data_IF_056940722729
#
_entry.id   IF_056940722729
#
_cell.length_a   1.000
_cell.length_b   1.000
_cell.length_c   1.000
_cell.angle_alpha   90.00
_cell.angle_beta   90.00
_cell.angle_gamma   90.00
#
_symmetry.space_group_name_H-M   'P 1'
#
loop_
_entity.id
_entity.type
_entity.pdbx_description
1 polymer ?
#
# COMPACT_ATOMS: atom_id res chain seq x y z
N UNK A 1 -39.56 6.81 -50.79
CA UNK A 1 -38.79 5.85 -49.78
C UNK A 1 -37.21 5.66 -49.27
N UNK A 2 -37.17 7.07 -49.55
CA UNK A 2 -35.61 7.67 -48.97
C UNK A 2 -35.58 8.23 -48.06
N UNK A 3 -36.33 9.04 -47.97
CA UNK A 3 -36.70 10.44 -46.98
C UNK A 3 -36.26 10.07 -45.73
N UNK A 4 -37.52 9.05 -45.69
CA UNK A 4 -37.81 8.31 -44.24
C UNK A 4 -36.11 7.75 -43.25
N UNK A 5 -35.54 6.92 -44.29
CA UNK A 5 -34.86 5.83 -43.87
C UNK A 5 -33.00 7.06 -43.49
N UNK A 6 -33.20 8.06 -44.64
CA UNK A 6 -31.95 8.63 -44.16
C UNK A 6 -32.49 9.78 -42.44
N UNK A 7 -33.66 9.94 -42.25
CA UNK A 7 -33.48 10.39 -41.11
C UNK A 7 -33.72 9.25 -40.08
N UNK A 8 -34.07 8.11 -40.34
CA UNK A 8 -33.87 7.13 -39.53
C UNK A 8 -32.32 6.77 -39.08
N UNK A 9 -31.39 6.74 -39.88
CA UNK A 9 -29.89 6.55 -40.38
C UNK A 9 -29.59 7.75 -39.47
N UNK A 10 -29.84 9.11 -39.34
CA UNK A 10 -29.18 9.96 -38.92
C UNK A 10 -29.63 10.00 -37.42
N UNK A 11 -30.94 9.88 -37.00
CA UNK A 11 -30.90 9.24 -35.39
C UNK A 11 -30.62 8.21 -35.42
N UNK A 12 -29.84 7.05 -35.58
CA UNK A 12 -29.53 6.07 -35.13
C UNK A 12 -27.70 6.68 -34.81
N UNK A 13 -27.45 7.65 -35.84
CA UNK A 13 -25.98 8.31 -35.62
C UNK A 13 -26.05 8.66 -34.33
N UNK A 14 -26.86 9.43 -34.07
CA UNK A 14 -26.84 10.37 -32.83
C UNK A 14 -26.84 9.66 -31.91
N UNK A 15 -28.03 8.85 -31.68
CA UNK A 15 -27.72 7.78 -30.68
C UNK A 15 -26.24 6.98 -30.32
N UNK A 16 -25.77 6.55 -31.04
CA UNK A 16 -24.61 6.10 -31.19
C UNK A 16 -23.94 7.00 -30.71
N UNK A 17 -23.39 8.60 -30.97
CA UNK A 17 -23.24 9.30 -30.68
C UNK A 17 -23.11 9.71 -29.09
N UNK A 18 -24.24 9.89 -29.13
CA UNK A 18 -24.13 9.88 -27.14
C UNK A 18 -24.13 8.94 -26.31
N UNK A 19 -24.01 8.10 -26.44
CA UNK A 19 -23.75 6.81 -26.34
C UNK A 19 -22.04 6.71 -25.60
N UNK A 20 -21.46 6.91 -27.29
CA UNK A 20 -19.70 6.95 -27.35
C UNK A 20 -18.99 8.27 -26.08
N UNK A 21 -19.95 9.61 -25.93
CA UNK A 21 -20.03 10.26 -25.34
C UNK A 21 -19.96 9.72 -23.86
N UNK A 22 -20.95 9.31 -23.60
CA UNK A 22 -21.36 9.08 -21.99
C UNK A 22 -20.53 7.36 -21.71
N UNK A 23 -20.14 6.83 -22.33
CA UNK A 23 -19.14 5.94 -22.09
C UNK A 23 -17.88 6.79 -21.65
N UNK A 24 -17.32 7.71 -22.42
CA UNK A 24 -16.05 8.68 -22.22
C UNK A 24 -16.19 8.96 -21.23
N UNK A 25 -17.54 9.58 -20.27
CA UNK A 25 -17.94 10.52 -19.65
C UNK A 25 -17.51 9.39 -18.19
N UNK A 26 -18.26 7.94 -18.39
CA UNK A 26 -17.84 7.32 -16.99
C UNK A 26 -16.20 6.54 -17.22
N UNK A 27 -16.04 6.61 -18.12
CA UNK A 27 -14.18 6.22 -17.92
C UNK A 27 -13.64 7.03 -17.23
N UNK A 28 -13.67 8.37 -17.73
CA UNK A 28 -12.72 9.33 -17.29
C UNK A 28 -13.23 10.30 -15.92
N UNK A 29 -14.39 9.87 -15.63
CA UNK A 29 -14.82 9.88 -14.00
C UNK A 29 -14.49 8.93 -13.32
N UNK A 30 -14.25 7.80 -13.70
CA UNK A 30 -13.57 6.75 -12.88
C UNK A 30 -12.20 7.08 -12.89
N UNK A 31 -11.50 7.07 -13.76
CA UNK A 31 -9.92 7.41 -14.03
C UNK A 31 -9.69 9.10 -13.07
N UNK A 32 -10.47 10.03 -12.86
CA UNK A 32 -10.24 11.38 -12.43
C UNK A 32 -10.98 11.02 -10.74
N UNK A 33 -11.50 10.15 -10.23
CA UNK A 33 -11.83 9.75 -9.33
C UNK A 33 -11.20 8.92 -8.58
N UNK A 34 -10.65 8.05 -9.27
CA UNK A 34 -9.25 7.32 -8.56
C UNK A 34 -7.67 7.88 -8.65
N UNK A 35 -7.52 8.35 -9.31
CA UNK A 35 -6.46 9.45 -9.11
C UNK A 35 -6.15 10.77 -8.25
N UNK A 36 -8.03 11.15 -7.95
CA UNK A 36 -7.96 12.77 -7.20
C UNK A 36 -7.47 11.58 -5.49
N UNK A 37 -8.77 10.43 -5.17
CA UNK A 37 -8.57 9.92 -4.48
C UNK A 37 -7.24 9.65 -3.76
N UNK A 38 -6.81 8.93 -4.99
CA UNK A 38 -4.77 8.09 -4.52
C UNK A 38 -4.32 9.34 -4.03
N UNK A 39 -4.29 10.80 -4.86
CA UNK A 39 -3.22 11.69 -4.56
C UNK A 39 -3.97 12.33 -3.11
N UNK A 40 -5.40 12.06 -2.63
CA UNK A 40 -5.21 13.32 -1.74
C UNK A 40 -4.70 12.48 -0.49
N UNK A 41 -5.72 11.16 -0.68
CA UNK A 41 -4.72 10.38 0.62
C UNK A 41 -3.58 10.12 0.82
N UNK A 42 -2.14 10.36 -0.44
CA UNK A 42 -1.26 10.10 -0.03
C UNK A 42 -0.26 11.64 0.35
N UNK A 43 -1.66 12.99 -0.06
CA UNK A 43 -1.02 14.03 0.42
C UNK A 43 -1.29 13.91 2.33
N UNK A 44 -2.28 13.99 2.51
CA UNK A 44 -2.83 13.46 4.05
C UNK A 44 -2.55 11.99 4.28
N UNK A 45 -1.66 11.52 4.25
CA UNK A 45 -1.34 9.78 4.74
C UNK A 45 -1.22 10.31 5.91
N UNK A 46 -2.59 9.77 6.67
CA UNK A 46 -2.29 9.55 8.06
C UNK A 46 -1.23 8.60 8.73
N UNK A 47 -0.57 8.97 9.43
CA UNK A 47 0.58 7.98 10.68
C UNK A 47 0.16 6.87 10.52
N UNK A 48 -1.68 6.48 10.70
CA UNK A 48 -2.41 5.75 11.28
C UNK A 48 -2.14 4.28 10.47
N UNK A 49 -1.98 4.80 8.91
CA UNK A 49 -2.11 3.96 7.88
C UNK A 49 -0.99 2.64 8.09
N UNK A 50 0.24 3.31 7.76
CA UNK A 50 1.40 2.65 8.00
C UNK A 50 1.97 2.02 8.95
N UNK A 51 1.20 2.32 10.11
CA UNK A 51 1.11 1.75 11.83
C UNK A 51 -0.19 0.89 11.28
N UNK A 52 -1.43 0.68 11.11
CA UNK A 52 -2.01 -0.44 10.45
C UNK A 52 -1.89 -1.53 9.61
N UNK A 53 -1.23 -1.31 8.91
CA UNK A 53 -0.21 -2.01 8.29
C UNK A 53 0.00 -3.15 8.86
N UNK A 54 1.58 -2.46 9.48
CA UNK A 54 2.16 -3.33 10.65
C UNK A 54 1.60 -4.36 11.16
N UNK A 55 0.50 -3.56 12.38
CA UNK A 55 -0.67 -4.42 13.17
C UNK A 55 -0.93 -5.40 12.18
N UNK A 56 -1.57 -5.32 11.23
CA UNK A 56 -2.48 -6.73 10.66
C UNK A 56 -1.33 -7.31 9.87
N UNK A 57 -0.37 -7.01 9.58
CA UNK A 57 0.41 -8.17 9.09
C UNK A 57 0.99 -8.73 10.42
N UNK A 58 1.15 -8.07 11.62
CA UNK A 58 1.54 -8.70 12.75
C UNK A 58 0.31 -9.83 13.05
N UNK A 59 -0.88 -9.49 13.31
CA UNK A 59 -2.03 -9.99 13.42
C UNK A 59 -2.08 -11.28 12.24
N UNK A 60 -1.89 -11.37 11.67
CA UNK A 60 -1.95 -12.22 10.55
C UNK A 60 -0.96 -13.83 10.42
N UNK A 61 0.37 -12.98 11.10
CA UNK A 61 1.53 -13.91 11.17
C UNK A 61 1.84 -14.23 12.96
N UNK A 62 0.78 -13.72 13.67
CA UNK A 62 0.73 -13.56 15.42
C UNK A 62 0.66 -15.39 15.32
N UNK A 63 0.29 -16.64 14.92
CA UNK A 63 0.81 -17.52 14.86
C UNK A 63 1.55 -18.52 14.17
N UNK A 64 2.74 -17.78 13.71
CA UNK A 64 3.54 -18.33 13.27
C UNK A 64 4.81 -18.13 13.40
N UNK A 65 5.92 -18.66 13.42
CA UNK A 65 6.82 -19.60 14.09
C UNK A 65 8.25 -18.27 13.94
N UNK A 66 8.40 -16.88 13.50
CA UNK A 66 9.15 -16.24 14.28
C UNK A 66 9.00 -14.50 13.11
N UNK A 67 8.58 -14.12 14.50
CA UNK A 67 8.79 -12.63 14.17
C UNK A 67 9.80 -11.90 15.07
N UNK A 68 10.87 -11.03 14.37
CA UNK A 68 12.17 -10.73 14.94
C UNK A 68 12.37 -9.28 14.15
N UNK A 69 13.03 -8.38 14.79
CA UNK A 69 13.53 -7.10 14.86
C UNK A 69 14.84 -7.55 14.47
N UNK A 70 15.81 -7.39 13.18
CA UNK A 70 17.33 -7.35 13.57
C UNK A 70 17.96 -5.99 12.62
N UNK A 71 18.66 -5.94 12.91
CA UNK A 71 19.18 -4.44 12.17
C UNK A 71 20.10 -4.96 11.30
N UNK A 72 19.81 -4.66 10.30
CA UNK A 72 20.22 -5.35 8.67
C UNK A 72 21.50 -4.12 7.77
N UNK A 73 21.88 -4.41 7.68
CA UNK A 73 22.54 -2.49 6.92
C UNK A 73 23.18 -1.20 8.20
N UNK A 74 22.80 -1.52 8.97
CA UNK A 74 22.32 -0.22 10.05
C UNK A 74 21.14 -0.11 10.16
N UNK A 75 19.92 -0.87 9.51
CA UNK A 75 18.94 -0.17 9.50
C UNK A 75 17.86 -1.01 10.32
N UNK A 76 17.32 -0.69 11.23
CA UNK A 76 16.30 -1.62 11.78
C UNK A 76 14.99 -2.05 10.71
N UNK A 77 15.04 -3.46 10.94
CA UNK A 77 14.28 -4.32 9.97
C UNK A 77 12.89 -5.18 10.79
N UNK A 78 12.18 -5.61 10.49
CA UNK A 78 11.09 -6.15 11.48
C UNK A 78 11.28 -7.18 9.85
N UNK A 79 11.21 -8.64 10.79
CA UNK A 79 11.25 -9.68 9.98
C UNK A 79 10.43 -10.83 10.69
N UNK A 80 10.05 -11.22 9.58
CA UNK A 80 8.14 -11.87 9.77
C UNK A 80 8.70 -13.31 9.11
N UNK A 81 9.18 -14.33 9.24
CA UNK A 81 9.19 -15.40 9.22
C UNK A 81 8.32 -16.85 8.98
N UNK A 82 7.94 -16.88 8.17
CA UNK A 82 6.53 -18.38 7.94
C UNK A 82 8.24 -19.52 7.20
N UNK A 83 7.08 -20.87 7.21
CA UNK A 83 7.77 -22.06 6.80
C UNK A 83 8.15 -22.03 5.12
N UNK A 84 7.53 -21.16 4.12
CA UNK A 84 7.63 -20.95 2.83
C UNK A 84 7.92 -19.62 2.20
N UNK A 85 7.84 -18.55 3.54
CA UNK A 85 7.86 -17.42 2.77
C UNK A 85 8.95 -16.30 4.01
N UNK A 86 9.35 -15.11 3.76
CA UNK A 86 9.78 -14.47 4.12
C UNK A 86 9.42 -12.74 3.76
N UNK A 87 8.69 -11.97 5.09
CA UNK A 87 8.44 -10.54 4.88
C UNK A 87 9.58 -9.59 5.55
N UNK A 88 10.32 -9.00 5.10
CA UNK A 88 10.76 -7.57 5.32
C UNK A 88 10.51 -6.41 5.07
N UNK A 89 10.40 -5.74 6.83
CA UNK A 89 9.76 -4.43 6.73
C UNK A 89 10.87 -3.95 7.06
N UNK A 90 11.36 -2.69 6.39
CA UNK A 90 12.02 -1.03 6.91
C UNK A 90 11.66 -0.31 5.87
N UNK A 91 12.71 0.86 6.78
CA UNK A 91 12.82 2.08 6.06
C UNK A 91 13.90 2.37 5.51
N UNK A 92 13.95 2.95 4.05
CA UNK A 92 15.09 3.03 3.59
C UNK A 92 14.64 4.13 2.49
N UNK A 93 15.67 5.40 2.65
CA UNK A 93 14.96 6.56 1.55
C UNK A 93 13.61 7.43 1.53
N UNK A 94 13.31 7.65 2.26
CA UNK A 94 11.84 8.41 2.73
C UNK A 94 11.06 7.46 2.56
N UNK A 95 11.13 5.98 2.56
CA UNK A 95 9.51 5.23 2.44
C UNK A 95 9.50 3.83 3.70
N UNK A 96 8.97 3.56 4.30
CA UNK A 96 8.55 2.30 4.66
C UNK A 96 8.93 1.63 3.32
N UNK A 97 9.00 0.21 3.36
CA UNK A 97 9.71 -0.49 2.42
C UNK A 97 9.16 -1.85 2.45
N UNK A 98 8.56 -2.79 1.82
CA UNK A 98 8.51 -3.89 1.98
C UNK A 98 9.16 -4.77 0.93
N UNK A 99 9.84 -6.37 1.25
CA UNK A 99 9.96 -7.31 0.66
C UNK A 99 9.27 -8.74 0.89
N UNK A 100 8.62 -9.18 0.25
CA UNK A 100 8.35 -10.54 0.03
C UNK A 100 8.66 -11.65 -0.33
N UNK A 101 9.01 -12.78 0.09
CA UNK A 101 10.19 -13.75 -0.27
C UNK A 101 9.73 -14.88 0.09
N UNK A 102 10.53 -16.05 -0.60
CA UNK A 102 10.67 -17.24 -0.78
C UNK A 102 11.52 -17.50 0.68
N UNK A 103 11.59 -17.52 1.44
CA UNK A 103 12.36 -18.23 2.63
C UNK A 103 14.02 -18.74 2.89
N UNK A 104 13.97 -19.42 1.58
CA UNK A 104 15.39 -19.66 0.77
C UNK A 104 16.07 -18.48 0.53
N UNK A 105 15.26 -17.51 -0.25
CA UNK A 105 15.49 -16.12 -1.07
C UNK A 105 16.30 -15.49 0.11
N UNK A 106 17.67 -14.61 -0.70
CA UNK A 106 18.00 -13.50 0.28
C UNK A 106 18.23 -12.34 -0.21
N UNK A 107 17.08 -11.11 -0.13
CA UNK A 107 16.30 -10.42 -0.70
C UNK A 107 17.72 -9.28 -0.57
N UNK A 108 18.08 -8.47 -1.67
CA UNK A 108 18.43 -7.28 -1.92
C UNK A 108 17.45 -6.35 -0.97
N UNK A 109 17.89 -4.86 -0.04
CA UNK A 109 17.04 -4.06 0.13
C UNK A 109 16.77 -3.28 -0.59
N UNK A 110 17.26 -3.06 -2.07
CA UNK A 110 17.01 -2.25 -3.56
C UNK A 110 16.00 -2.88 -3.97
N UNK A 111 15.32 -4.12 -3.65
CA UNK A 111 14.13 -5.18 -4.34
C UNK A 111 12.68 -4.41 -3.71
N UNK A 112 12.88 -3.51 -2.42
CA UNK A 112 11.91 -3.49 -1.57
C UNK A 112 10.71 -2.61 -2.48
N UNK A 113 9.30 -3.07 -2.37
CA UNK A 113 8.07 -2.44 -2.90
C UNK A 113 8.15 -1.09 -1.94
N UNK A 114 7.66 -0.04 -2.34
CA UNK A 114 8.13 1.36 -1.48
C UNK A 114 6.15 1.34 -1.50
N UNK A 115 6.15 1.41 0.18
CA UNK A 115 4.62 1.16 0.39
C UNK A 115 4.08 2.61 0.74
N UNK A 116 4.66 2.72 1.49
CA UNK A 116 4.37 4.99 2.57
C UNK A 116 5.61 5.68 2.72
N UNK A 117 5.25 6.89 2.32
CA UNK A 117 6.08 8.16 2.19
C UNK A 117 6.10 8.66 3.52
N UNK A 118 7.56 8.31 4.10
CA UNK A 118 7.65 8.68 5.51
C UNK A 118 9.22 9.43 5.76
N UNK A 119 8.95 10.17 6.87
CA UNK A 119 10.10 10.82 7.24
C UNK A 119 11.16 10.12 7.99
N UNK A 120 10.63 8.91 9.08
CA UNK A 120 11.30 8.37 9.65
C UNK A 120 10.76 7.29 10.38
N UNK A 121 11.22 5.95 10.70
CA UNK A 121 10.38 5.09 11.21
C UNK A 121 11.25 4.11 11.78
N UNK A 122 11.04 4.22 13.41
CA UNK A 122 12.06 3.23 14.19
C UNK A 122 10.81 2.63 14.88
N UNK A 123 11.88 0.94 15.36
CA UNK A 123 11.69 -0.42 16.04
C UNK A 123 12.15 -0.98 17.06
N UNK A 124 11.63 -0.69 18.24
CA UNK A 124 12.21 -1.51 19.10
C UNK A 124 11.36 -2.91 19.17
N UNK A 125 12.07 -3.97 20.15
CA UNK A 125 11.70 -4.73 20.63
C UNK A 125 12.57 -5.41 22.57
N UNK A 126 11.07 -4.72 23.14
CA UNK A 126 11.67 -4.92 24.80
C UNK A 126 10.16 -5.83 25.50
N UNK A 127 10.54 -6.67 26.65
CA UNK A 127 10.10 -7.20 27.23
C UNK A 127 8.54 -8.24 26.51
N UNK A 128 8.95 -8.51 25.81
CA UNK A 128 7.58 -9.25 24.32
C UNK A 128 6.62 -8.40 23.83
N UNK A 129 6.93 -6.94 24.08
CA UNK A 129 6.36 -5.50 23.18
C UNK A 129 7.10 -5.40 22.10
N UNK A 130 6.40 -5.55 21.43
CA UNK A 130 7.35 -4.64 19.68
C UNK A 130 6.55 -2.84 20.15
N UNK A 131 7.11 -1.64 19.36
CA UNK A 131 6.92 -0.87 19.58
C UNK A 131 7.10 -0.07 18.44
N UNK A 132 6.49 -0.09 17.37
CA UNK A 132 7.00 1.20 15.93
C UNK A 132 5.98 2.42 16.47
N UNK A 133 7.72 3.27 15.79
CA UNK A 133 7.20 4.74 15.54
C UNK A 133 7.29 5.16 14.10
N UNK A 134 6.38 6.14 13.85
CA UNK A 134 6.30 6.56 12.61
C UNK A 134 6.43 7.89 12.62
N UNK A 135 7.24 8.47 11.52
CA UNK A 135 7.27 10.16 11.46
C UNK A 135 7.36 10.54 10.32
N UNK A 136 6.05 11.81 10.28
CA UNK A 136 6.19 12.45 9.01
C UNK A 136 5.63 13.84 9.34
N UNK A 137 6.05 14.63 8.41
CA UNK A 137 6.47 16.29 8.57
C UNK A 137 6.12 16.49 10.01
N UNK A 138 6.57 16.56 11.00
CA UNK A 138 7.05 16.42 12.22
C UNK A 138 6.17 15.94 13.53
N UNK A 139 5.51 15.24 12.71
CA UNK A 139 4.33 14.48 13.40
C UNK A 139 4.86 13.04 13.45
N UNK A 140 4.64 12.37 15.27
CA UNK A 140 5.07 10.99 15.35
C UNK A 140 3.81 10.25 16.02
N UNK A 141 3.85 8.88 15.42
CA UNK A 141 2.32 7.91 15.99
C UNK A 141 3.39 7.16 16.35
N UNK A 142 2.70 6.45 17.66
CA UNK A 142 3.06 4.96 17.78
C UNK A 142 2.10 4.02 17.97
N UNK A 143 2.32 2.75 18.31
CA UNK A 143 2.09 1.21 17.90
C UNK A 143 2.86 0.64 18.94
N UNK A 144 1.87 -0.30 19.98
CA UNK A 144 3.02 -1.13 21.11
C UNK A 144 2.08 -2.60 20.41
N UNK A 145 2.59 -3.06 19.90
CA UNK A 145 1.85 -4.94 20.01
C UNK A 145 2.64 -5.64 21.00
N UNK A 146 1.64 -6.17 21.34
CA UNK A 146 2.36 -7.41 22.41
C UNK A 146 1.50 -8.82 21.55
N UNK A 147 2.63 -9.68 21.26
CA UNK A 147 2.75 -10.90 20.35
C UNK A 147 2.69 -12.36 21.67
N UNK A 148 2.02 -13.05 21.54
CA UNK A 148 1.80 -14.19 22.51
C UNK A 148 2.98 -15.16 21.69
N UNK A 149 4.26 -15.55 22.12
CA UNK A 149 4.86 -16.87 21.78
C UNK A 149 4.32 -18.44 22.41
#
# INVERSE_FOLDING_TARGET
MSRQSHIQSLMNLLLILIFVIGSFFIISSEIQGYQNIHESILQQEDLTIPLSYIHTKLKENENQQMIQVKTINQHPCLIIQNQKTITYIYYQDGYLQEIYADSQYTPLFSEGEKLFAIDDFQISYDHQLYTFIVTKHQRSEQLTVYIHR
#
